data_IF_460028971958
#
_entry.id   IF_460028971958
#
_cell.length_a   1.000
_cell.length_b   1.000
_cell.length_c   1.000
_cell.angle_alpha   90.00
_cell.angle_beta   90.00
_cell.angle_gamma   90.00
#
_symmetry.space_group_name_H-M   'P 1'
#
loop_
_entity.id
_entity.type
_entity.pdbx_description
1 polymer ?
#
# COMPACT_ATOMS: atom_id res chain seq x y z
N UNK A 1 -14.37 9.02 -2.38
CA UNK A 1 -13.94 8.65 -1.66
C UNK A 1 -13.86 7.10 -1.11
N UNK A 2 -12.68 7.24 -0.25
CA UNK A 2 -12.30 5.79 0.15
C UNK A 2 -12.79 5.41 1.22
N UNK A 3 -13.63 3.81 1.06
CA UNK A 3 -14.48 3.01 2.31
C UNK A 3 -13.50 3.22 3.44
N UNK A 4 -14.58 3.70 4.64
CA UNK A 4 -14.10 3.43 5.65
C UNK A 4 -14.17 2.47 6.67
N UNK A 5 -13.69 1.28 7.20
CA UNK A 5 -14.41 0.33 7.93
C UNK A 5 -14.70 0.79 9.39
N UNK A 6 -15.78 0.22 9.66
CA UNK A 6 -16.75 0.26 11.08
C UNK A 6 -15.56 -0.43 12.16
N UNK A 7 -15.02 0.28 13.22
CA UNK A 7 -14.36 -0.35 14.46
C UNK A 7 -14.96 -1.62 14.98
N UNK A 8 -14.09 -2.32 15.53
CA UNK A 8 -14.42 -3.64 16.30
C UNK A 8 -15.55 -3.75 16.81
N UNK A 9 -15.82 -2.57 17.39
CA UNK A 9 -16.67 -2.73 19.21
C UNK A 9 -18.08 -2.18 17.86
N UNK A 10 -18.20 -1.63 16.92
CA UNK A 10 -19.21 -1.00 16.62
C UNK A 10 -19.93 -1.93 15.49
N UNK A 11 -18.94 -2.70 14.55
CA UNK A 11 -19.22 -3.29 13.73
C UNK A 11 -20.46 -4.53 14.21
N UNK A 12 -22.03 -4.38 12.91
CA UNK A 12 -22.66 -5.07 13.13
C UNK A 12 -23.19 -6.50 11.64
N UNK A 13 -22.65 -7.36 12.27
CA UNK A 13 -22.39 -8.72 11.38
C UNK A 13 -21.49 -9.52 11.91
N UNK A 14 -21.14 -10.42 11.54
CA UNK A 14 -20.27 -11.82 11.87
C UNK A 14 -18.56 -10.77 11.28
N UNK A 15 -17.99 -11.42 12.41
CA UNK A 15 -16.73 -10.69 12.16
C UNK A 15 -15.63 -12.08 13.67
N UNK A 16 -14.27 -11.87 12.81
CA UNK A 16 -13.27 -12.96 13.73
C UNK A 16 -12.39 -11.79 13.58
N UNK A 17 -12.06 -11.58 15.04
CA UNK A 17 -10.84 -10.69 15.52
C UNK A 17 -10.04 -11.67 16.61
N UNK A 18 -8.96 -11.54 15.91
CA UNK A 18 -7.31 -12.24 16.40
C UNK A 18 -6.92 -11.87 17.24
N UNK A 19 -6.80 -11.46 18.76
CA UNK A 19 -6.49 -10.52 19.49
C UNK A 19 -4.85 -11.58 20.17
N UNK A 20 -4.07 -11.46 19.84
CA UNK A 20 -2.36 -11.85 20.39
C UNK A 20 -1.21 -10.96 20.62
N UNK A 21 -0.71 -11.66 21.23
CA UNK A 21 0.94 -10.47 21.65
C UNK A 21 1.37 -10.52 20.38
N UNK A 22 1.71 -11.66 19.08
CA UNK A 22 2.16 -11.50 18.04
C UNK A 22 1.13 -12.75 17.44
N UNK A 23 0.69 -12.27 16.25
CA UNK A 23 0.34 -13.00 15.14
C UNK A 23 1.30 -13.57 13.84
N UNK A 24 1.78 -14.62 13.62
CA UNK A 24 2.24 -14.86 12.16
C UNK A 24 1.70 -15.66 11.28
N UNK A 25 1.52 -14.84 10.32
CA UNK A 25 1.28 -15.99 9.03
C UNK A 25 2.27 -16.62 7.98
N UNK A 26 1.81 -17.84 8.01
CA UNK A 26 3.39 -18.33 7.04
C UNK A 26 2.95 -19.76 6.52
N UNK A 27 2.96 -19.07 4.57
CA UNK A 27 2.50 -20.09 3.99
C UNK A 27 3.66 -20.80 3.57
N UNK A 28 3.74 -22.10 4.03
CA UNK A 28 5.40 -22.75 3.37
C UNK A 28 5.53 -22.89 2.62
N UNK A 29 4.68 -23.36 1.41
CA UNK A 29 5.12 -24.00 0.35
C UNK A 29 4.26 -23.35 -0.92
N UNK A 30 3.63 -22.70 -0.62
CA UNK A 30 2.70 -21.57 -1.65
C UNK A 30 2.13 -19.98 -1.06
N UNK A 31 1.00 -19.68 -1.02
CA UNK A 31 1.11 -18.17 -1.20
C UNK A 31 -0.31 -18.01 -0.17
N UNK A 32 0.02 -16.59 0.24
CA UNK A 32 -1.08 -15.74 1.56
C UNK A 32 -2.24 -15.18 0.45
N UNK A 33 -3.43 -15.55 0.72
CA UNK A 33 -4.11 -14.35 -0.34
C UNK A 33 -4.88 -13.67 0.16
N UNK A 34 -4.72 -12.58 0.34
CA UNK A 34 -6.11 -11.78 0.85
C UNK A 34 -7.30 -10.64 0.11
N UNK A 35 -8.46 -10.95 0.40
CA UNK A 35 -9.77 -10.62 -0.65
C UNK A 35 -10.64 -10.06 0.10
N UNK A 36 -11.05 -8.69 -0.12
CA UNK A 36 -11.99 -7.89 0.75
C UNK A 36 -13.28 -7.41 -0.88
N UNK A 37 -13.60 -7.18 -0.20
CA UNK A 37 -14.87 -6.70 -1.53
C UNK A 37 -14.96 -5.28 -1.08
N UNK A 38 -14.72 -5.09 0.08
CA UNK A 38 -14.82 -3.53 0.27
C UNK A 38 -13.43 -2.82 0.68
N UNK A 39 -12.67 -3.13 1.22
CA UNK A 39 -11.01 -2.37 1.50
C UNK A 39 -10.70 -3.34 2.38
N UNK A 40 -9.30 -3.48 2.44
CA UNK A 40 -7.84 -4.24 3.08
C UNK A 40 -7.20 -2.65 3.67
N UNK A 41 -7.36 -2.92 5.40
CA UNK A 41 -6.52 -2.06 5.92
C UNK A 41 -5.24 -2.17 6.85
N UNK A 42 -4.52 -2.18 6.51
CA UNK A 42 -3.34 -2.48 7.35
C UNK A 42 -2.67 -0.98 8.41
N UNK A 43 -2.63 -1.45 9.41
CA UNK A 43 -2.25 0.13 10.20
C UNK A 43 -1.66 -0.52 11.25
N UNK A 44 -0.31 0.30 11.71
CA UNK A 44 0.75 0.12 12.86
C UNK A 44 1.28 1.49 13.09
N UNK A 45 1.11 1.25 14.61
CA UNK A 45 2.09 2.29 15.25
C UNK A 45 3.32 2.72 14.90
N UNK A 46 4.27 1.65 14.11
CA UNK A 46 5.32 1.64 13.83
C UNK A 46 5.67 2.01 12.57
N UNK A 47 6.26 0.61 12.06
CA UNK A 47 7.00 0.40 10.58
C UNK A 47 5.82 -0.82 9.66
N UNK A 48 5.99 -0.63 8.61
CA UNK A 48 5.20 -1.67 7.65
C UNK A 48 6.75 -1.68 6.96
N UNK A 49 7.16 -2.48 6.86
CA UNK A 49 8.18 -3.33 5.59
C UNK A 49 7.76 -4.09 4.92
N UNK A 50 8.06 -4.21 3.60
CA UNK A 50 7.29 -5.53 2.49
C UNK A 50 8.91 -5.79 1.72
N UNK A 51 9.32 -6.75 1.80
CA UNK A 51 10.62 -7.48 1.40
C UNK A 51 10.44 -8.40 0.70
N UNK A 52 10.90 -8.11 -0.87
CA UNK A 52 10.31 -9.02 -1.38
C UNK A 52 11.58 -9.51 -3.28
N UNK A 53 11.79 -10.73 -3.05
CA UNK A 53 12.83 -10.57 -4.20
C UNK A 53 12.65 -11.03 -5.85
N UNK A 54 11.21 -10.85 -6.28
CA UNK A 54 10.98 -10.53 -7.15
C UNK A 54 10.07 -9.42 -7.83
N UNK A 55 8.93 -8.73 -8.53
CA UNK A 55 8.45 -8.19 -9.22
C UNK A 55 7.56 -7.19 -7.86
N UNK A 56 7.25 -6.11 -7.39
CA UNK A 56 6.51 -5.91 -6.07
C UNK A 56 5.92 -4.74 -7.48
N UNK A 57 4.14 -5.39 -7.54
CA UNK A 57 3.12 -4.62 -8.58
C UNK A 57 2.17 -4.23 -7.44
N UNK A 58 1.60 -2.87 -7.90
CA UNK A 58 0.52 -2.14 -7.39
C UNK A 58 -0.70 -1.97 -8.50
N UNK A 59 -1.04 -2.18 -8.72
CA UNK A 59 -2.25 -2.00 -9.64
C UNK A 59 -3.22 -1.20 -9.22
N UNK A 60 -4.05 -0.05 -9.35
CA UNK A 60 -5.02 1.07 -9.01
C UNK A 60 -5.61 1.45 -10.15
N UNK A 61 -6.75 1.45 -10.16
CA UNK A 61 -7.81 1.86 -10.99
C UNK A 61 -7.70 3.43 -11.29
N UNK A 62 -7.67 3.94 -10.04
CA UNK A 62 -7.49 4.92 -9.84
C UNK A 62 -6.14 5.55 -9.35
N UNK A 63 -6.06 6.23 -8.79
CA UNK A 63 -4.77 6.68 -7.93
C UNK A 63 -3.73 6.17 -6.65
N UNK A 64 -2.56 6.81 -6.85
CA UNK A 64 -2.32 5.97 -5.58
C UNK A 64 -1.79 6.88 -4.75
N UNK A 65 -2.19 6.91 -3.50
CA UNK A 65 -1.37 8.08 -2.44
C UNK A 65 -0.58 7.73 -1.58
N UNK A 66 1.12 8.35 -1.61
CA UNK A 66 1.95 7.97 -0.44
C UNK A 66 1.93 8.94 0.34
N UNK A 67 1.92 8.92 1.97
CA UNK A 67 2.40 10.00 2.60
C UNK A 67 1.19 10.99 2.70
N UNK A 68 0.80 11.38 4.02
CA UNK A 68 0.54 12.29 4.32
C UNK A 68 1.08 13.82 4.86
N UNK A 69 0.86 14.88 4.12
CA UNK A 69 1.34 15.73 5.09
C UNK A 69 0.12 17.07 5.65
N UNK A 70 0.91 17.14 6.86
CA UNK A 70 -0.54 18.11 7.44
C UNK A 70 -1.59 18.01 7.05
N UNK A 71 -2.13 16.65 7.28
CA UNK A 71 -3.40 15.63 7.03
C UNK A 71 -3.80 15.54 5.80
N UNK A 72 -3.25 16.28 4.93
CA UNK A 72 -3.66 15.97 3.49
C UNK A 72 -3.42 15.03 2.68
N UNK A 73 -4.25 14.67 1.88
CA UNK A 73 -3.16 13.78 0.74
C UNK A 73 -2.69 14.44 -0.51
N UNK A 74 -1.33 13.22 -0.41
CA UNK A 74 -0.26 14.30 -1.47
C UNK A 74 -1.47 14.20 -3.02
N UNK A 75 -0.49 15.12 -3.63
CA UNK A 75 -1.56 15.37 -5.07
C UNK A 75 -0.86 14.80 -6.21
N UNK A 76 0.34 14.44 -5.77
CA UNK A 76 1.42 13.87 -6.73
C UNK A 76 1.92 12.41 -5.93
N UNK A 77 1.00 11.75 -7.29
CA UNK A 77 1.78 10.33 -7.58
C UNK A 77 3.53 10.03 -6.85
N UNK A 78 3.57 8.92 -6.32
CA UNK A 78 5.10 8.62 -6.27
C UNK A 78 5.66 8.54 -7.14
N UNK A 79 7.10 8.55 -7.40
CA UNK A 79 7.89 8.62 -8.50
C UNK A 79 8.61 7.48 -7.95
N UNK A 80 8.96 6.24 -9.24
CA UNK A 80 9.98 4.87 -9.04
C UNK A 80 11.29 5.31 -9.06
N UNK A 81 11.93 5.76 -7.88
CA UNK A 81 13.22 6.01 -7.85
C UNK A 81 14.40 5.92 -9.08
N UNK A 82 15.33 5.50 -8.86
CA UNK A 82 16.63 5.49 -9.72
C UNK A 82 15.95 5.57 -11.57
N UNK A 83 14.54 5.06 -11.68
CA UNK A 83 14.23 4.13 -13.26
C UNK A 83 13.31 5.67 -13.46
N UNK A 84 13.02 6.55 -12.57
CA UNK A 84 12.06 7.64 -12.85
C UNK A 84 13.43 8.99 -13.09
N UNK A 85 14.14 8.98 -12.41
CA UNK A 85 15.51 9.78 -12.64
C UNK A 85 15.82 9.61 -14.04
N UNK A 86 16.05 8.61 -14.40
CA UNK A 86 17.15 8.15 -15.60
C UNK A 86 16.35 8.89 -16.58
N UNK A 87 14.95 8.50 -16.69
CA UNK A 87 13.97 8.81 -17.83
C UNK A 87 13.81 10.20 -18.27
N UNK A 88 13.71 11.43 -16.67
CA UNK A 88 13.94 12.34 -16.95
C UNK A 88 15.08 12.99 -17.34
N UNK A 89 16.12 12.18 -16.93
CA UNK A 89 17.95 12.90 -17.27
C UNK A 89 17.87 12.82 -18.97
N UNK A 90 17.34 11.73 -19.31
CA UNK A 90 16.90 11.47 -20.83
C UNK A 90 16.47 12.62 -21.43
N UNK A 91 15.06 12.37 -21.10
CA UNK A 91 14.46 13.83 -21.79
C UNK A 91 14.59 14.87 -21.86
N UNK A 92 15.70 15.50 -20.46
CA UNK A 92 16.53 16.98 -20.54
C UNK A 92 17.69 17.25 -21.16
N UNK A 93 17.86 15.46 -21.48
CA UNK A 93 19.20 15.63 -22.59
C UNK A 93 18.70 16.16 -23.93
N UNK A 94 17.66 15.51 -24.11
CA UNK A 94 16.72 15.63 -25.93
C UNK A 94 16.16 16.99 -25.56
N UNK A 95 15.95 17.64 -25.17
CA UNK A 95 15.47 18.99 -25.19
C UNK A 95 16.75 20.19 -25.32
N UNK A 96 18.12 19.89 -24.30
CA UNK A 96 19.71 20.68 -24.34
C UNK A 96 19.89 20.47 -25.98
N UNK A 97 19.79 19.67 -26.68
CA UNK A 97 20.55 19.22 -27.46
C UNK A 97 19.76 20.10 -29.32
#
# INVERSE_FOLDING_TARGET
MAYVPAQPNVYQGKQIVINSDRVLFNAKNDSILLFADKSIGLNTQGSVNIDNKGLFVINSKSEIYLGLKQGKVPTEPALLGDKTDAYLQDMLNLIQD
#
